data_IF_709328812720
#
_entry.id   IF_709328812720
#
_cell.length_a   1.000
_cell.length_b   1.000
_cell.length_c   1.000
_cell.angle_alpha   90.00
_cell.angle_beta   90.00
_cell.angle_gamma   90.00
#
_symmetry.space_group_name_H-M   'P 1'
#
loop_
_entity.id
_entity.type
_entity.pdbx_description
1 polymer ?
#
# COMPACT_ATOMS: atom_id res chain seq x y z
N UNK A 1 -19.27 0.75 -1.64
CA UNK A 1 -19.71 1.38 -1.18
C UNK A 1 -19.91 2.30 -2.11
N UNK A 2 -21.38 2.32 -2.49
CA UNK A 2 -22.23 3.24 -3.49
C UNK A 2 -23.01 4.78 -3.37
N UNK A 3 -23.10 4.92 -1.85
CA UNK A 3 -23.72 6.07 -1.57
C UNK A 3 -23.08 7.76 -1.73
N UNK A 4 -24.12 8.12 -1.46
CA UNK A 4 -23.41 10.05 -1.39
C UNK A 4 -22.77 10.42 -0.44
N UNK A 5 -22.37 9.71 0.81
CA UNK A 5 -21.47 9.66 1.86
C UNK A 5 -20.15 9.59 1.76
N UNK A 6 -19.61 8.71 0.25
CA UNK A 6 -18.62 7.84 -0.33
C UNK A 6 -17.47 8.23 0.81
N UNK A 7 -16.99 9.27 0.87
CA UNK A 7 -15.66 10.03 1.04
C UNK A 7 -15.64 10.20 2.64
N UNK A 8 -16.75 10.15 3.59
CA UNK A 8 -16.79 9.50 4.66
C UNK A 8 -17.27 8.23 4.91
N UNK A 9 -17.40 7.03 4.22
CA UNK A 9 -17.33 5.98 4.32
C UNK A 9 -15.65 5.35 4.46
N UNK A 10 -15.55 6.24 3.17
CA UNK A 10 -13.42 5.61 2.84
C UNK A 10 -12.89 5.99 4.33
N UNK A 11 -13.14 7.27 5.01
CA UNK A 11 -12.25 7.54 6.01
C UNK A 11 -12.44 6.62 7.26
N UNK A 12 -14.18 6.15 7.31
CA UNK A 12 -13.93 5.51 8.36
C UNK A 12 -13.78 4.10 8.12
N UNK A 13 -13.74 3.72 6.83
CA UNK A 13 -12.73 2.24 6.76
C UNK A 13 -11.39 2.38 6.82
N UNK A 14 -10.69 3.52 6.31
CA UNK A 14 -9.10 3.74 6.54
C UNK A 14 -8.76 4.08 8.11
N UNK A 15 -9.78 4.39 8.86
CA UNK A 15 -9.64 4.61 10.19
C UNK A 15 -9.79 3.07 10.86
N UNK A 16 -10.57 2.22 10.82
CA UNK A 16 -10.20 0.40 10.88
C UNK A 16 -9.38 -0.11 10.36
N UNK A 17 -9.08 0.30 9.02
CA UNK A 17 -7.68 -0.46 8.62
C UNK A 17 -6.33 -0.32 9.59
N UNK A 18 -6.21 1.49 10.22
CA UNK A 18 -5.06 2.03 11.06
C UNK A 18 -5.64 1.62 12.38
N UNK A 19 -6.29 0.87 12.98
CA UNK A 19 -6.40 0.03 13.74
C UNK A 19 -6.05 -1.12 13.91
N UNK A 20 -6.55 -2.40 12.24
CA UNK A 20 -6.08 -3.31 12.82
C UNK A 20 -4.41 -3.81 12.26
N UNK A 21 -4.12 -2.59 11.55
CA UNK A 21 -2.46 -2.85 11.27
C UNK A 21 -1.85 -2.30 12.09
N UNK A 22 -2.31 -1.07 13.36
CA UNK A 22 -1.29 -0.86 13.98
C UNK A 22 -1.04 -2.08 15.31
N UNK A 23 -2.29 -2.95 15.21
CA UNK A 23 -2.14 -4.39 16.30
C UNK A 23 -1.39 -5.03 15.75
N UNK A 24 -0.95 -5.34 14.17
CA UNK A 24 0.43 -6.10 13.54
C UNK A 24 1.65 -5.28 13.78
N UNK A 25 2.17 -4.23 14.42
CA UNK A 25 3.00 -3.31 14.23
C UNK A 25 3.54 -3.43 15.84
N UNK A 26 2.30 -4.32 16.67
CA UNK A 26 2.29 -3.67 18.49
C UNK A 26 3.14 -5.47 18.97
N UNK A 27 2.71 -6.51 17.89
CA UNK A 27 3.17 -8.09 17.93
C UNK A 27 4.31 -8.11 16.86
N UNK A 28 5.42 -7.62 17.33
CA UNK A 28 6.49 -8.23 16.78
C UNK A 28 6.57 -9.94 16.59
N UNK A 29 7.04 -10.46 15.44
CA UNK A 29 7.19 -11.84 15.26
C UNK A 29 8.72 -12.11 15.73
N UNK A 30 8.85 -12.97 16.55
CA UNK A 30 9.89 -13.22 17.06
C UNK A 30 10.93 -13.87 15.55
N UNK A 31 12.27 -13.63 15.86
CA UNK A 31 13.55 -14.37 14.51
C UNK A 31 12.77 -15.93 14.72
N UNK A 32 12.81 -16.52 13.76
CA UNK A 32 13.26 -17.84 13.37
C UNK A 32 14.15 -18.35 12.52
N UNK A 33 15.38 -19.03 12.52
CA UNK A 33 16.73 -19.62 11.94
C UNK A 33 16.13 -20.96 11.31
N UNK A 34 16.37 -21.25 9.98
CA UNK A 34 16.71 -22.62 10.16
C UNK A 34 18.09 -23.30 10.05
N UNK A 35 18.14 -24.41 10.13
CA UNK A 35 19.32 -24.47 10.65
C UNK A 35 20.67 -24.73 9.47
N UNK A 36 19.94 -24.64 7.88
CA UNK A 36 20.23 -24.06 6.94
C UNK A 36 20.72 -22.34 7.08
N UNK A 37 20.16 -21.77 7.30
CA UNK A 37 20.21 -19.96 7.49
C UNK A 37 21.22 -19.91 8.68
N UNK A 38 21.49 -20.51 9.92
CA UNK A 38 22.04 -20.73 10.99
C UNK A 38 23.58 -20.66 10.44
N UNK A 39 24.19 -21.79 9.27
CA UNK A 39 25.05 -22.02 8.83
C UNK A 39 25.44 -20.86 7.68
N UNK A 40 24.44 -20.40 7.19
CA UNK A 40 25.03 -19.09 6.28
C UNK A 40 25.36 -17.88 7.18
N UNK A 41 24.78 -17.62 8.19
CA UNK A 41 24.52 -16.19 9.37
C UNK A 41 26.01 -15.98 10.15
N UNK A 42 26.46 -18.22 10.54
CA UNK A 42 27.62 -18.19 10.75
C UNK A 42 29.69 -17.81 9.66
N UNK A 43 29.16 -18.71 8.64
CA UNK A 43 29.73 -18.06 7.14
C UNK A 43 29.63 -16.47 6.79
N UNK A 44 28.68 -15.64 7.04
CA UNK A 44 29.03 -14.13 6.28
C UNK A 44 29.77 -13.61 7.02
N UNK A 45 30.74 -13.49 5.85
CA UNK A 45 31.42 -12.39 6.11
C UNK A 45 31.23 -11.11 5.73
N UNK A 46 29.81 -10.49 5.56
CA UNK A 46 29.83 -9.40 4.70
C UNK A 46 28.37 -8.74 5.58
N UNK A 47 28.03 -7.96 6.01
CA UNK A 47 26.82 -6.96 6.34
C UNK A 47 26.02 -6.80 5.18
N UNK A 48 24.27 -7.82 5.38
CA UNK A 48 23.59 -7.49 4.39
C UNK A 48 23.26 -6.15 3.93
N UNK A 49 22.57 -5.07 4.74
CA UNK A 49 22.67 -4.09 5.00
C UNK A 49 23.27 -3.29 3.87
N UNK A 50 24.81 -3.05 4.69
CA UNK A 50 25.58 -1.75 4.08
C UNK A 50 26.22 -2.32 3.32
N UNK A 51 26.27 -4.08 2.93
CA UNK A 51 26.97 -5.07 1.35
C UNK A 51 28.39 -4.40 2.25
N UNK A 52 29.20 -4.73 3.11
CA UNK A 52 30.63 -3.94 3.31
C UNK A 52 31.05 -5.41 4.44
N UNK A 53 32.06 -5.99 4.51
CA UNK A 53 33.06 -7.02 5.39
C UNK A 53 32.32 -6.19 6.37
N UNK A 54 32.67 -7.06 7.64
CA UNK A 54 32.73 -7.28 8.77
C UNK A 54 33.95 -6.47 9.15
N UNK A 55 34.04 -4.99 9.96
CA UNK A 55 35.39 -4.72 10.61
C UNK A 55 35.48 -5.99 12.10
N UNK A 56 36.90 -5.67 12.26
CA UNK A 56 37.04 -5.98 13.67
C UNK A 56 36.88 -5.30 14.51
N UNK A 57 36.66 -5.93 15.59
CA UNK A 57 35.55 -5.80 16.44
C UNK A 57 33.82 -5.81 16.31
N UNK A 58 33.11 -5.94 15.64
CA UNK A 58 31.98 -5.13 15.11
C UNK A 58 31.34 -6.37 15.55
N UNK A 59 30.14 -6.42 16.44
CA UNK A 59 29.24 -7.72 16.62
C UNK A 59 28.44 -7.98 15.81
N UNK A 60 28.34 -9.18 15.37
CA UNK A 60 28.05 -9.52 14.01
C UNK A 60 26.34 -10.19 14.38
N UNK A 61 25.50 -9.54 14.13
CA UNK A 61 23.79 -9.92 14.56
C UNK A 61 22.98 -10.69 13.21
N UNK A 62 22.02 -11.55 13.82
CA UNK A 62 21.13 -11.95 13.19
C UNK A 62 19.98 -10.51 12.91
N UNK A 63 19.78 -10.34 11.49
CA UNK A 63 18.82 -9.48 11.05
C UNK A 63 17.28 -10.49 10.66
N UNK A 64 15.78 -9.65 10.64
CA UNK A 64 15.07 -10.42 10.52
C UNK A 64 13.75 -9.88 10.45
N UNK A 65 12.96 -10.17 9.96
CA UNK A 65 11.13 -9.34 9.36
C UNK A 65 10.39 -9.32 10.53
N UNK A 66 9.76 -8.33 11.06
CA UNK A 66 9.49 -8.92 12.37
C UNK A 66 7.83 -8.75 11.76
N UNK A 67 7.33 -8.33 10.63
CA UNK A 67 5.73 -8.24 9.99
C UNK A 67 6.04 -9.87 9.19
N UNK A 68 6.77 -10.92 9.15
CA UNK A 68 6.43 -11.94 8.51
C UNK A 68 6.41 -13.59 9.59
N UNK A 69 5.46 -14.25 9.62
CA UNK A 69 5.80 -15.51 10.78
C UNK A 69 6.98 -16.16 10.78
N UNK A 70 7.28 -17.00 9.26
CA UNK A 70 8.24 -17.50 8.25
C UNK A 70 9.19 -16.76 7.23
N UNK A 71 10.11 -18.00 7.47
CA UNK A 71 11.12 -17.53 6.40
C UNK A 71 11.42 -15.87 6.90
N UNK A 72 11.90 -15.39 7.74
CA UNK A 72 11.71 -13.79 8.29
C UNK A 72 13.18 -13.86 8.51
N UNK A 73 14.29 -14.30 8.44
CA UNK A 73 15.36 -13.90 9.13
C UNK A 73 15.83 -13.67 7.27
N UNK A 74 16.76 -12.57 7.48
CA UNK A 74 17.01 -11.57 5.81
C UNK A 74 18.85 -11.67 5.93
N UNK A 75 19.54 -12.01 6.99
CA UNK A 75 21.16 -11.79 6.79
C UNK A 75 21.69 -11.76 8.23
N UNK A 76 23.18 -11.93 7.65
CA UNK A 76 23.77 -11.39 8.93
C UNK A 76 24.11 -9.58 8.92
N UNK A 77 23.74 -8.86 10.00
CA UNK A 77 24.41 -7.51 9.75
C UNK A 77 25.81 -7.05 11.18
N UNK A 78 25.66 -5.79 11.18
CA UNK A 78 26.31 -5.23 12.36
C UNK A 78 25.40 -4.64 13.22
N UNK A 79 26.07 -4.90 14.65
CA UNK A 79 24.53 -4.55 15.40
C UNK A 79 24.31 -3.13 15.18
N UNK A 80 25.07 -1.94 15.33
CA UNK A 80 25.02 -0.39 14.41
C UNK A 80 24.05 -0.43 13.36
N UNK A 81 23.83 -1.48 12.34
CA UNK A 81 23.46 -1.09 11.22
C UNK A 81 21.96 -1.92 11.68
N UNK A 82 21.94 -2.41 12.31
CA UNK A 82 20.52 -3.51 12.74
C UNK A 82 19.89 -2.59 12.97
N UNK A 83 20.03 -1.94 14.28
CA UNK A 83 19.38 -1.40 15.55
C UNK A 83 18.46 0.09 14.42
N UNK A 84 19.10 0.61 13.52
CA UNK A 84 19.10 1.62 12.46
C UNK A 84 18.14 1.24 11.16
N UNK A 85 17.90 -0.16 11.10
CA UNK A 85 17.43 -0.65 10.37
C UNK A 85 16.16 -1.01 10.47
N UNK A 86 15.31 0.03 10.59
CA UNK A 86 13.65 0.11 10.94
C UNK A 86 13.06 -0.37 9.82
N UNK A 87 11.96 -1.54 10.37
CA UNK A 87 10.63 -1.20 9.62
C UNK A 87 9.84 -0.57 9.51
N UNK A 88 9.68 0.11 7.90
CA UNK A 88 9.20 1.53 7.52
C UNK A 88 7.67 1.08 8.71
N UNK A 89 6.83 1.96 9.20
CA UNK A 89 6.00 2.63 9.39
C UNK A 89 4.88 3.21 8.82
N UNK A 90 5.07 3.41 7.77
CA UNK A 90 4.66 4.37 6.97
C UNK A 90 4.07 3.50 5.50
N UNK A 91 2.61 3.61 5.86
CA UNK A 91 1.86 2.66 4.60
C UNK A 91 1.06 3.32 3.75
N UNK A 92 2.14 2.91 1.94
CA UNK A 92 1.74 3.96 1.05
C UNK A 92 0.23 3.49 0.88
N UNK A 93 -0.71 4.84 0.48
CA UNK A 93 -2.57 4.88 0.19
C UNK A 93 -2.14 5.21 -1.46
N UNK A 94 -2.49 4.32 -2.38
CA UNK A 94 -1.74 4.02 -3.89
C UNK A 94 -3.14 5.06 -4.65
N UNK A 95 -3.40 6.17 -5.13
CA UNK A 95 -4.58 6.90 -5.93
C UNK A 95 -3.46 6.93 -7.25
N UNK A 96 -4.57 6.40 -8.50
CA UNK A 96 -3.81 7.28 -10.33
C UNK A 96 -4.26 7.72 -10.46
N UNK A 97 -3.65 9.05 -10.74
CA UNK A 97 -3.87 10.78 -10.88
C UNK A 97 -4.96 11.23 -9.88
N UNK A 98 -4.20 11.15 -8.29
CA UNK A 98 -4.76 11.86 -7.28
C UNK A 98 -4.59 13.17 -7.47
N UNK A 99 -3.67 13.92 -8.07
CA UNK A 99 -3.75 15.14 -8.13
C UNK A 99 -4.56 16.04 -8.88
N UNK A 100 -5.21 15.26 -10.05
CA UNK A 100 -6.24 15.90 -10.76
C UNK A 100 -7.45 15.13 -10.90
N UNK A 101 -7.53 14.60 -9.37
CA UNK A 101 -8.83 14.28 -9.08
C UNK A 101 -8.99 15.41 -8.05
N UNK A 102 -10.42 15.06 -7.24
CA UNK A 102 -10.83 15.66 -6.07
C UNK A 102 -10.23 15.20 -5.17
N UNK A 103 -8.87 15.31 -4.71
CA UNK A 103 -8.15 14.78 -3.93
C UNK A 103 -8.31 15.66 -2.48
N UNK A 104 -9.15 16.87 -2.66
CA UNK A 104 -9.59 18.24 -1.57
C UNK A 104 -10.65 17.24 -0.76
N UNK A 105 -11.36 16.78 -1.34
CA UNK A 105 -12.62 15.90 -0.58
C UNK A 105 -12.09 14.80 0.30
N UNK A 106 -11.05 14.10 -0.52
CA UNK A 106 -10.66 13.26 0.26
C UNK A 106 -9.84 13.39 1.71
N UNK A 107 -8.71 14.70 1.64
CA UNK A 107 -8.43 15.22 1.99
C UNK A 107 -9.04 15.91 3.36
N UNK A 108 -10.14 16.31 3.01
CA UNK A 108 -11.05 16.76 4.28
C UNK A 108 -11.69 16.42 5.02
N UNK A 109 -12.13 14.67 4.56
CA UNK A 109 -12.93 13.76 5.08
C UNK A 109 -12.21 13.43 6.10
N UNK A 110 -10.84 12.70 5.46
CA UNK A 110 -9.79 12.02 6.81
C UNK A 110 -9.60 12.83 7.41
N UNK A 111 -9.00 14.01 7.61
CA UNK A 111 -8.36 15.19 8.43
C UNK A 111 -9.50 15.40 9.28
N UNK A 112 -10.87 15.25 9.07
CA UNK A 112 -12.04 15.60 9.51
C UNK A 112 -12.41 14.44 10.88
N UNK A 113 -12.45 13.49 10.07
CA UNK A 113 -13.11 12.07 10.88
C UNK A 113 -11.69 11.12 11.95
N UNK A 114 -10.59 10.74 11.08
CA UNK A 114 -9.66 10.25 11.73
C UNK A 114 -8.56 11.65 12.22
N UNK A 115 -8.92 10.56 13.77
CA UNK A 115 -7.54 11.93 14.65
C UNK A 115 -6.28 11.57 13.94
N UNK A 116 -5.41 12.95 14.67
CA UNK A 116 -4.05 12.66 14.34
C UNK A 116 -4.02 13.71 13.05
N UNK A 117 -2.20 14.18 13.39
CA UNK A 117 -1.64 14.96 12.23
C UNK A 117 -1.67 15.14 10.71
N UNK A 118 -2.19 15.53 10.04
CA UNK A 118 -1.34 15.74 8.39
C UNK A 118 -0.63 16.62 8.27
N UNK A 119 0.44 15.78 7.24
CA UNK A 119 1.32 16.05 6.78
C UNK A 119 0.93 16.62 4.92
N UNK A 120 0.98 18.16 4.41
CA UNK A 120 0.66 17.70 2.86
C UNK A 120 1.81 18.38 2.33
N UNK A 121 1.92 18.23 1.13
CA UNK A 121 2.94 18.76 0.26
C UNK A 121 2.33 19.20 -0.91
N UNK A 122 1.39 20.10 -0.71
CA UNK A 122 0.58 20.76 -2.15
C UNK A 122 1.02 22.06 -3.05
N UNK A 123 0.73 20.96 -4.42
CA UNK A 123 1.13 22.11 -5.53
C UNK A 123 0.45 23.14 -5.47
N UNK A 124 -1.37 23.28 -5.64
CA UNK A 124 -1.85 24.76 -5.45
C UNK A 124 -2.68 24.40 -3.94
N UNK A 125 -4.57 25.56 -4.14
CA UNK A 125 -4.88 24.94 -3.18
C UNK A 125 -5.90 23.73 -3.62
N UNK A 126 -6.23 23.00 -4.47
CA UNK A 126 -6.78 21.88 -4.94
C UNK A 126 -5.53 20.52 -5.04
N UNK A 127 -4.38 20.80 -5.59
CA UNK A 127 -3.36 19.86 -5.92
C UNK A 127 -2.66 19.52 -4.91
N UNK A 128 -2.52 18.46 -4.52
CA UNK A 128 -1.23 17.90 -4.16
C UNK A 128 -0.66 16.98 -4.29
N UNK A 129 1.00 16.86 -4.22
CA UNK A 129 1.91 16.02 -4.46
C UNK A 129 1.84 14.81 -3.45
N UNK A 130 1.45 14.84 -2.75
CA UNK A 130 1.42 13.66 -1.64
C UNK A 130 0.70 14.67 -0.09
N UNK A 131 -0.17 13.46 0.50
CA UNK A 131 0.05 13.90 1.89
C UNK A 131 -0.04 12.79 2.95
N UNK A 132 0.64 13.15 4.36
CA UNK A 132 1.13 11.79 5.08
C UNK A 132 -0.42 12.00 5.93
N UNK A 133 -1.25 10.89 6.19
CA UNK A 133 -2.24 10.88 7.50
C UNK A 133 -1.51 10.17 9.18
N UNK A 134 -0.83 10.87 9.98
CA UNK A 134 -0.60 10.52 11.05
C UNK A 134 -1.79 9.80 11.79
N UNK A 135 -1.32 8.67 12.27
CA UNK A 135 -2.46 8.08 13.43
C UNK A 135 -2.09 8.10 14.74
N UNK A 136 -2.85 8.81 15.61
CA UNK A 136 -2.62 9.46 16.82
C UNK A 136 -2.66 8.10 17.69
N UNK A 137 -1.79 7.65 18.99
CA UNK A 137 -1.14 6.73 19.44
C UNK A 137 -0.43 5.40 19.09
N UNK A 138 -0.70 5.93 17.32
CA UNK A 138 0.06 4.79 16.32
C UNK A 138 1.57 5.24 15.77
N UNK A 139 2.26 4.00 15.94
CA UNK A 139 3.76 4.38 14.89
C UNK A 139 3.15 4.31 13.64
N UNK A 140 2.27 4.33 12.76
CA UNK A 140 2.33 3.74 11.42
C UNK A 140 1.32 5.36 10.80
N UNK A 141 2.06 5.55 9.55
CA UNK A 141 0.97 6.74 9.42
C UNK A 141 0.83 5.87 7.96
N UNK A 142 -0.42 7.00 7.05
CA UNK A 142 -0.75 6.82 5.99
C UNK A 142 -0.50 7.55 5.03
N UNK A 143 0.74 7.69 3.94
CA UNK A 143 0.91 8.55 2.74
C UNK A 143 -0.05 7.85 1.17
N UNK A 144 -0.60 8.97 1.59
CA UNK A 144 -1.34 9.08 -0.15
C UNK A 144 -0.60 9.72 -0.76
N UNK A 145 -0.19 9.05 -1.92
CA UNK A 145 0.83 9.13 -3.39
C UNK A 145 0.06 9.18 -4.71
N UNK A 146 0.08 9.93 -5.74
CA UNK A 146 -0.40 9.54 -6.69
C UNK A 146 0.45 8.84 -7.95
N UNK A 147 0.53 8.04 -8.21
CA UNK A 147 1.10 6.75 -8.69
C UNK A 147 1.34 7.43 -10.37
N UNK A 148 0.56 8.56 -11.16
CA UNK A 148 0.35 8.96 -12.21
C UNK A 148 1.60 9.96 -12.17
N UNK A 149 2.41 10.71 -11.18
CA UNK A 149 3.48 11.45 -11.36
C UNK A 149 4.82 10.65 -11.51
N UNK A 150 4.53 9.28 -11.19
CA UNK A 150 5.71 8.31 -11.34
C UNK A 150 5.56 7.72 -12.81
N UNK A 151 4.27 7.57 -13.01
CA UNK A 151 4.10 6.61 -14.39
C UNK A 151 3.09 7.39 -15.21
N UNK A 152 3.47 8.53 -15.94
CA UNK A 152 2.67 8.92 -16.27
C UNK A 152 1.84 8.10 -18.22
N UNK A 153 1.30 7.73 -17.42
CA UNK A 153 0.45 6.83 -18.98
C UNK A 153 -0.77 6.20 -18.11
N UNK A 154 -1.90 6.54 -18.59
CA UNK A 154 -3.28 5.91 -18.81
C UNK A 154 -3.39 4.59 -17.93
N UNK A 155 -3.78 4.06 -16.72
CA UNK A 155 -4.18 2.50 -16.38
C UNK A 155 -4.59 1.64 -17.48
N UNK A 156 -4.88 1.83 -18.72
CA UNK A 156 -5.15 1.18 -19.16
C UNK A 156 -3.85 0.54 -20.19
N UNK A 157 -3.33 1.41 -20.79
CA UNK A 157 -1.78 1.65 -20.86
C UNK A 157 -0.88 0.36 -20.24
N UNK A 158 -1.36 1.04 -19.08
CA UNK A 158 -0.03 0.48 -17.94
C UNK A 158 -0.84 -0.98 -17.41
N UNK A 159 -2.06 -1.12 -17.61
CA UNK A 159 -2.11 -3.33 -17.19
C UNK A 159 -2.22 -3.66 -18.02
N UNK A 160 -2.63 -3.51 -19.09
CA UNK A 160 -2.12 -4.16 -20.60
C UNK A 160 -0.37 -4.50 -20.68
N UNK A 161 0.39 -3.92 -20.34
CA UNK A 161 1.45 -3.74 -20.10
C UNK A 161 2.00 -5.04 -19.27
N UNK A 162 1.31 -5.10 -18.25
CA UNK A 162 1.66 -6.19 -17.27
C UNK A 162 1.36 -8.04 -17.65
N UNK A 163 2.19 -8.81 -17.44
CA UNK A 163 2.08 -10.16 -17.95
C UNK A 163 1.63 -11.05 -16.83
N UNK A 164 1.90 -10.49 -15.44
CA UNK A 164 1.70 -11.42 -14.02
C UNK A 164 1.26 -10.23 -13.43
N UNK A 165 0.10 -10.51 -12.74
CA UNK A 165 -0.95 -10.32 -10.81
C UNK A 165 -0.44 -10.96 -10.17
N UNK A 166 0.27 -11.41 -9.36
CA UNK A 166 0.40 -12.29 -8.32
C UNK A 166 -0.32 -12.31 -7.46
N UNK A 167 -0.49 -11.14 -6.86
CA UNK A 167 -1.75 -10.87 -5.59
C UNK A 167 -3.14 -10.29 -6.27
N UNK A 168 -3.28 -10.06 -6.90
CA UNK A 168 -4.77 -10.38 -7.85
C UNK A 168 -5.00 -12.32 -7.74
N UNK A 169 -4.08 -12.59 -8.37
CA UNK A 169 -3.93 -13.91 -8.58
C UNK A 169 -4.37 -15.28 -6.86
N UNK A 170 -3.34 -14.23 -6.28
CA UNK A 170 -3.67 -15.04 -4.79
C UNK A 170 -4.89 -14.89 -4.12
N UNK A 171 -5.72 -14.10 -4.44
CA UNK A 171 -6.82 -13.21 -3.89
C UNK A 171 -8.21 -14.08 -4.44
N UNK A 172 -8.09 -14.27 -5.72
CA UNK A 172 -9.06 -14.52 -7.02
C UNK A 172 -8.61 -16.23 -6.90
N UNK A 173 -7.62 -16.74 -6.35
CA UNK A 173 -7.26 -18.09 -7.21
C UNK A 173 -8.43 -19.00 -7.71
N UNK A 174 -9.38 -18.76 -6.92
CA UNK A 174 -10.43 -19.98 -7.83
C UNK A 174 -11.25 -20.08 -9.07
N UNK A 175 -10.69 -18.39 -9.45
CA UNK A 175 -11.68 -18.06 -10.70
C UNK A 175 -11.31 -18.88 -11.63
N UNK A 176 -12.18 -19.01 -12.82
CA UNK A 176 -11.45 -19.09 -14.30
C UNK A 176 -11.10 -18.02 -14.90
N UNK A 177 -10.23 -18.52 -15.58
CA UNK A 177 -8.89 -17.90 -16.46
C UNK A 177 -9.57 -16.64 -17.12
N UNK A 178 -10.46 -17.27 -17.76
CA UNK A 178 -11.38 -16.03 -18.69
C UNK A 178 -11.95 -14.85 -17.89
N UNK A 179 -12.58 -15.19 -16.45
CA UNK A 179 -13.00 -14.45 -15.92
C UNK A 179 -11.96 -12.89 -15.28
N UNK A 180 -10.99 -14.29 -14.40
CA UNK A 180 -9.50 -13.29 -14.32
C UNK A 180 -9.08 -12.83 -15.52
N UNK A 181 -8.87 -12.93 -16.43
CA UNK A 181 -8.54 -12.27 -17.53
C UNK A 181 -9.21 -10.36 -17.60
N UNK A 182 -10.64 -10.74 -17.22
CA UNK A 182 -11.27 -9.29 -16.98
C UNK A 182 -10.59 -8.28 -15.91
N UNK A 183 -10.60 -9.27 -14.76
CA UNK A 183 -9.88 -8.36 -13.74
C UNK A 183 -8.84 -7.77 -13.53
N UNK A 184 -7.57 -8.36 -15.18
CA UNK A 184 -6.46 -8.06 -15.37
C UNK A 184 -6.46 -6.10 -16.28
N UNK A 185 -7.84 -5.99 -16.61
CA UNK A 185 -8.35 -4.94 -17.59
C UNK A 185 -8.57 -3.95 -16.71
N UNK A 186 -8.30 -2.40 -17.18
CA UNK A 186 -9.04 -0.88 -16.50
C UNK A 186 -10.73 -1.49 -16.75
N UNK A 187 -11.28 -1.34 -15.51
CA UNK A 187 -12.96 -0.70 -15.89
C UNK A 187 -13.33 0.01 -16.07
N UNK A 188 -13.94 0.24 -16.69
CA UNK A 188 -15.17 0.90 -17.92
C UNK A 188 -15.94 1.73 -16.44
N UNK A 189 -16.15 2.88 -16.17
CA UNK A 189 -16.85 3.68 -16.24
C UNK A 189 -17.82 4.80 -17.08
N UNK A 190 -19.02 4.57 -16.97
CA UNK A 190 -20.10 5.34 -18.17
C UNK A 190 -20.48 6.98 -17.37
N UNK A 191 -19.51 7.83 -17.10
CA UNK A 191 -19.80 8.92 -16.09
C UNK A 191 -20.73 9.57 -16.80
N UNK A 192 -21.12 9.94 -17.96
CA UNK A 192 -22.14 10.47 -18.44
C UNK A 192 -23.69 10.25 -18.00
N UNK A 193 -23.37 8.80 -18.12
CA UNK A 193 -24.47 7.96 -17.75
C UNK A 193 -25.15 8.22 -16.15
N UNK A 194 -24.21 8.09 -15.32
CA UNK A 194 -24.10 7.97 -13.34
C UNK A 194 -25.03 9.70 -13.36
N UNK A 195 -25.79 9.95 -13.54
CA UNK A 195 -26.04 11.88 -13.54
C UNK A 195 -26.62 12.04 -12.66
N UNK A 196 -27.36 10.47 -11.21
CA UNK A 196 -27.68 10.69 -10.67
C UNK A 196 -27.48 9.34 -9.50
N UNK A 197 -27.36 9.61 -8.07
CA UNK A 197 -27.77 8.05 -7.18
C UNK A 197 -28.58 7.23 -7.64
N UNK A 198 -29.48 7.29 -7.93
CA UNK A 198 -30.64 6.11 -8.85
C UNK A 198 -30.17 5.07 -9.77
N UNK A 199 -29.31 5.74 -10.67
CA UNK A 199 -28.53 5.25 -11.39
C UNK A 199 -27.96 3.93 -10.95
N UNK A 200 -27.44 4.06 -9.64
CA UNK A 200 -26.44 2.75 -9.04
C UNK A 200 -27.59 1.38 -8.66
N UNK A 201 -28.90 1.98 -8.38
CA UNK A 201 -29.74 1.15 -7.62
C UNK A 201 -30.61 0.33 -9.38
N UNK A 202 -30.18 0.46 -10.55
CA UNK A 202 -30.50 -0.05 -12.14
C UNK A 202 -30.07 -1.33 -11.82
N UNK A 203 -31.24 -2.46 -12.09
CA UNK A 203 -30.87 -3.91 -12.13
C UNK A 203 -30.09 -4.12 -13.66
N UNK A 204 -29.99 -3.36 -14.58
CA UNK A 204 -29.57 -3.71 -15.96
C UNK A 204 -28.24 -2.65 -15.88
N UNK A 205 -27.54 -3.25 -16.80
CA UNK A 205 -26.06 -2.09 -17.15
C UNK A 205 -26.55 -1.30 -18.38
N UNK A 206 -25.80 0.16 -18.30
CA UNK A 206 -26.51 1.08 -19.26
C UNK A 206 -26.42 0.53 -20.97
N UNK A 207 -26.51 0.60 -21.62
CA UNK A 207 -26.77 0.39 -23.53
C UNK A 207 -25.17 0.35 -23.68
N UNK A 208 -25.00 -0.35 -25.03
CA UNK A 208 -23.28 -0.12 -25.60
C UNK A 208 -22.82 1.13 -25.84
N UNK A 209 -24.16 1.93 -26.28
CA UNK A 209 -23.46 3.09 -26.93
C UNK A 209 -23.28 4.01 -26.01
N UNK A 210 -23.32 3.90 -24.68
CA UNK A 210 -22.75 5.21 -23.82
C UNK A 210 -21.29 4.41 -22.86
N UNK A 211 -20.96 3.50 -23.21
CA UNK A 211 -20.07 2.71 -22.59
C UNK A 211 -18.72 2.84 -22.83
N UNK A 212 -18.59 4.03 -23.17
CA UNK A 212 -17.18 4.57 -24.20
C UNK A 212 -16.24 5.23 -23.35
#
# INVERSE_FOLDING_TARGET
YRGGDCMRWFADEMNKLAEDVSTVFLCPYKMHMTPQQELEFQAATHCHIFEQSFKSGQKKVPDHNHLIPENNFRGASCEGYNVNYQDTHTIPVVFHNLSGYDAHFVVTDIATRMDGKIDLLPITKEQYISFTKHINESRICFRFIDSFRFMASSLDKLSSALTNFPNLKSQFSTLPEDQFDILTKKGIMPYDYFDSFDRFDEPSLPPQDILQ
#
